data_IF_257974911485
#
_entry.id   IF_257974911485
#
_cell.length_a   1.000
_cell.length_b   1.000
_cell.length_c   1.000
_cell.angle_alpha   90.00
_cell.angle_beta   90.00
_cell.angle_gamma   90.00
#
_symmetry.space_group_name_H-M   'P 1'
#
loop_
_entity.id
_entity.type
_entity.pdbx_description
1 polymer ?
#
# COMPACT_ATOMS: atom_id res chain seq x y z
N UNK A 1 -9.06 -4.89 -8.72
CA UNK A 1 -7.92 -3.70 -8.96
C UNK A 1 -6.88 -3.86 -10.57
N UNK A 2 -7.01 -2.61 -11.07
CA UNK A 2 -6.72 -2.57 -12.19
C UNK A 2 -5.15 -3.16 -12.37
N UNK A 3 -4.32 -3.13 -13.49
CA UNK A 3 -2.99 -3.34 -14.00
C UNK A 3 -2.33 -1.47 -14.06
N UNK A 4 -1.67 -1.58 -12.75
CA UNK A 4 -0.36 -0.44 -12.42
C UNK A 4 0.88 -1.03 -12.70
N UNK A 5 1.09 -1.88 -13.72
CA UNK A 5 2.61 -2.54 -13.91
C UNK A 5 3.46 -1.49 -14.66
N UNK A 6 4.69 -1.14 -14.13
CA UNK A 6 5.79 -0.16 -14.62
C UNK A 6 5.11 1.65 -14.63
N UNK A 7 4.14 2.12 -13.43
CA UNK A 7 3.43 3.33 -13.49
C UNK A 7 4.38 4.47 -13.05
N UNK A 8 4.90 5.35 -13.15
CA UNK A 8 5.98 5.85 -12.24
C UNK A 8 5.67 6.49 -10.89
N UNK A 9 6.74 6.42 -10.73
CA UNK A 9 6.59 7.11 -8.67
C UNK A 9 7.84 7.86 -8.74
N UNK A 10 7.76 8.95 -7.77
CA UNK A 10 8.41 10.05 -7.40
C UNK A 10 8.86 9.93 -6.04
N UNK A 11 8.47 9.02 -5.27
CA UNK A 11 8.48 8.86 -3.95
C UNK A 11 8.16 7.61 -3.47
N UNK A 12 9.35 6.62 -2.59
CA UNK A 12 9.30 5.25 -2.27
C UNK A 12 9.50 5.47 -0.66
N UNK A 13 8.95 5.15 -0.28
CA UNK A 13 9.46 4.12 1.33
C UNK A 13 10.23 3.13 1.35
N UNK A 14 11.28 3.04 2.42
CA UNK A 14 11.89 2.00 2.54
C UNK A 14 11.53 1.73 4.31
N UNK A 15 10.43 0.61 4.34
CA UNK A 15 9.70 0.21 5.92
C UNK A 15 11.15 -0.84 6.56
N UNK A 16 12.16 -0.84 5.86
CA UNK A 16 12.70 -1.81 6.46
C UNK A 16 12.77 -3.40 6.17
N UNK A 17 12.83 -4.27 7.08
CA UNK A 17 12.64 -5.46 6.78
C UNK A 17 11.20 -6.46 7.45
N UNK A 18 10.22 -6.65 6.38
CA UNK A 18 9.35 -7.43 6.65
C UNK A 18 9.50 -8.44 7.54
N UNK A 19 8.94 -9.33 8.58
CA UNK A 19 9.13 -10.88 9.33
C UNK A 19 8.13 -11.57 8.26
N UNK A 20 8.77 -12.93 8.09
CA UNK A 20 7.81 -13.70 7.55
C UNK A 20 5.91 -13.99 8.08
N UNK A 21 5.97 -13.61 9.38
CA UNK A 21 4.54 -13.17 10.22
C UNK A 21 4.25 -12.08 9.52
N UNK A 22 4.45 -10.75 9.19
CA UNK A 22 4.28 -9.79 8.56
C UNK A 22 3.73 -9.60 7.20
N UNK A 23 4.58 -10.75 6.39
CA UNK A 23 4.05 -11.16 5.06
C UNK A 23 3.08 -11.60 4.90
N UNK A 24 2.94 -13.00 5.82
CA UNK A 24 1.72 -13.41 5.81
C UNK A 24 0.00 -12.60 6.06
N UNK A 25 0.80 -11.85 6.75
CA UNK A 25 -0.66 -10.82 6.99
C UNK A 25 -1.11 -9.89 6.01
N UNK A 26 0.10 -9.62 5.17
CA UNK A 26 -0.30 -8.40 4.02
C UNK A 26 -0.73 -9.40 3.33
N UNK A 27 -0.47 -10.63 3.15
CA UNK A 27 -1.03 -11.36 2.22
C UNK A 27 -2.79 -11.66 2.20
N UNK A 28 -3.10 -12.01 3.48
CA UNK A 28 -4.31 -12.21 4.09
C UNK A 28 -4.62 -10.93 3.53
N UNK A 29 -4.63 -9.58 3.99
CA UNK A 29 -5.04 -8.48 3.57
C UNK A 29 -5.34 -8.54 2.54
N UNK A 30 -3.92 -8.44 1.67
CA UNK A 30 -4.59 -8.77 0.04
C UNK A 30 -5.66 -9.67 -0.89
N UNK A 31 -6.12 -10.79 0.03
CA UNK A 31 -7.12 -11.39 -0.52
C UNK A 31 -8.32 -10.82 0.18
N UNK A 32 -8.63 -10.11 1.26
CA UNK A 32 -9.36 -9.91 1.78
C UNK A 32 -10.25 -8.94 0.88
N UNK A 33 -9.01 -7.79 0.71
CA UNK A 33 -9.36 -6.66 -0.22
C UNK A 33 -9.86 -7.14 -1.80
N UNK A 34 -8.93 -8.10 -2.17
CA UNK A 34 -10.04 -8.65 -3.50
C UNK A 34 -11.33 -9.06 -3.51
N UNK A 35 -11.49 -9.67 -2.02
CA UNK A 35 -12.78 -10.37 -2.25
C UNK A 35 -13.71 -9.06 -2.06
N UNK A 36 -13.59 -7.84 -1.26
CA UNK A 36 -15.02 -6.92 -1.26
C UNK A 36 -15.04 -5.54 -2.47
N UNK A 37 -16.05 -5.22 -2.49
CA UNK A 37 -16.43 -4.30 -3.45
C UNK A 37 -15.35 -3.16 -2.92
N UNK A 38 -15.10 -2.64 -3.96
CA UNK A 38 -14.36 -1.32 -4.08
C UNK A 38 -15.08 -0.07 -3.57
N UNK A 39 -15.52 0.44 -2.92
CA UNK A 39 -16.38 1.85 -2.38
C UNK A 39 -15.32 3.19 -1.75
N UNK A 40 -15.61 4.25 -2.54
CA UNK A 40 -14.47 5.40 -2.01
C UNK A 40 -14.73 5.85 -0.88
N UNK A 41 -15.09 5.02 0.22
CA UNK A 41 -15.90 5.53 1.75
C UNK A 41 -15.08 4.29 2.65
N UNK A 42 -15.00 3.50 1.79
CA UNK A 42 -14.52 2.19 2.38
C UNK A 42 -14.08 1.35 1.67
N UNK A 43 -12.73 0.25 1.96
CA UNK A 43 -12.26 -0.69 1.26
C UNK A 43 -11.94 0.17 -0.18
N UNK A 44 -11.39 1.31 -0.16
CA UNK A 44 -10.25 1.46 -1.21
C UNK A 44 -8.69 1.24 -0.76
N UNK A 45 -7.87 2.31 -1.94
CA UNK A 45 -6.23 1.75 -1.92
C UNK A 45 -6.10 2.59 -0.76
N UNK A 46 -6.34 3.53 0.10
CA UNK A 46 -5.73 4.42 1.04
C UNK A 46 -6.24 3.00 2.68
N UNK A 47 -7.22 2.48 2.69
CA UNK A 47 -7.53 1.78 3.72
C UNK A 47 -6.48 0.37 3.17
N UNK A 48 -6.51 0.00 2.24
CA UNK A 48 -5.48 -1.00 2.44
C UNK A 48 -4.31 -0.70 2.33
N UNK A 49 -3.96 0.39 1.79
CA UNK A 49 -2.26 0.72 2.42
C UNK A 49 -2.17 1.40 3.85
N UNK A 50 -3.00 1.55 4.95
CA UNK A 50 -3.16 2.19 6.10
C UNK A 50 -3.44 0.83 6.80
N UNK A 51 -4.02 -0.35 6.26
CA UNK A 51 -4.18 -1.42 7.13
C UNK A 51 -2.74 -2.56 6.98
N UNK A 52 -2.17 -2.17 6.36
CA UNK A 52 -0.74 -2.84 5.46
C UNK A 52 0.34 -2.24 6.33
N UNK A 53 0.14 -1.19 6.21
CA UNK A 53 1.41 -0.29 7.09
C UNK A 53 0.95 -0.75 8.73
N UNK A 54 -0.39 -0.67 9.29
CA UNK A 54 -0.19 -1.10 10.80
C UNK A 54 -0.09 -2.63 10.45
N UNK A 55 0.12 -3.87 9.65
CA UNK A 55 0.58 -4.69 9.91
C UNK A 55 2.07 -4.68 9.86
N UNK A 56 3.08 -4.30 9.47
CA UNK A 56 3.84 -3.71 9.55
C UNK A 56 4.49 -3.28 10.27
N UNK A 57 3.79 -2.74 11.61
CA UNK A 57 3.89 -1.80 12.70
C UNK A 57 4.06 -0.51 12.60
N UNK A 58 4.35 -0.05 11.54
CA UNK A 58 4.52 1.63 11.44
C UNK A 58 3.23 2.18 11.93
N UNK A 59 2.32 2.02 12.67
CA UNK A 59 1.27 2.49 13.21
C UNK A 59 0.54 3.69 13.05
N UNK A 60 -0.20 3.73 11.83
CA UNK A 60 -0.58 4.87 11.22
C UNK A 60 -2.25 5.14 11.96
N UNK A 61 -2.79 6.48 12.23
CA UNK A 61 -3.86 7.20 12.93
C UNK A 61 -4.57 7.26 11.61
N UNK A 62 -5.83 6.36 10.80
CA UNK A 62 -6.62 6.87 9.56
C UNK A 62 -7.54 8.22 9.93
N UNK A 63 -7.78 8.57 10.90
CA UNK A 63 -8.36 9.56 11.11
C UNK A 63 -7.98 11.03 10.34
N UNK A 64 -8.61 11.26 9.35
CA UNK A 64 -8.58 11.98 7.99
C UNK A 64 -7.54 12.04 6.84
N UNK A 65 -7.11 10.79 6.79
CA UNK A 65 -6.48 10.21 5.82
C UNK A 65 -7.21 9.20 4.55
N UNK A 66 -8.20 9.90 4.28
CA UNK A 66 -9.37 9.59 3.27
C UNK A 66 -8.86 9.45 1.44
N UNK A 67 -8.06 9.85 1.38
CA UNK A 67 -7.20 10.21 0.02
C UNK A 67 -6.23 9.95 -0.24
N UNK A 68 -6.09 9.33 -1.89
CA UNK A 68 -4.32 9.01 -2.13
C UNK A 68 -3.60 10.23 -1.76
N UNK A 69 -3.91 11.64 -1.93
CA UNK A 69 -3.29 13.26 -1.61
C UNK A 69 -2.77 12.96 -0.21
N UNK A 70 -4.08 13.03 0.99
CA UNK A 70 -3.87 12.81 2.44
C UNK A 70 -2.97 12.03 2.64
N UNK A 71 -2.88 10.12 2.14
CA UNK A 71 -1.87 9.21 2.52
C UNK A 71 -0.72 9.44 2.56
N UNK A 72 -0.52 10.32 0.74
CA UNK A 72 1.03 10.47 0.20
C UNK A 72 1.49 11.50 1.04
N UNK A 73 1.03 12.32 1.71
CA UNK A 73 1.56 13.47 3.06
C UNK A 73 1.52 12.81 4.02
N UNK A 74 0.83 11.69 4.82
CA UNK A 74 0.96 11.49 5.82
C UNK A 74 2.12 10.59 6.37
N UNK A 75 2.71 10.17 5.09
CA UNK A 75 3.44 8.87 5.10
C UNK A 75 4.87 10.06 4.46
N UNK A 76 4.85 11.05 3.91
CA UNK A 76 5.72 12.01 3.44
C UNK A 76 7.18 11.89 4.32
N UNK A 77 6.78 12.33 5.60
CA UNK A 77 8.22 12.16 6.55
C UNK A 77 8.93 10.96 6.66
N UNK A 78 8.65 10.20 6.04
CA UNK A 78 9.15 8.49 6.02
C UNK A 78 9.72 8.22 4.50
N UNK A 79 8.84 8.92 3.44
CA UNK A 79 9.36 8.78 2.24
C UNK A 79 10.91 9.51 1.58
N UNK A 80 11.60 9.11 0.75
CA UNK A 80 12.48 9.57 0.10
C UNK A 80 12.16 9.76 -1.46
N UNK A 81 12.24 10.78 -1.65
CA UNK A 81 12.13 11.25 -3.31
C UNK A 81 13.33 10.62 -3.89
N UNK A 82 12.22 9.70 -4.92
CA UNK A 82 13.37 8.77 -5.50
C UNK A 82 12.67 8.57 -6.80
N UNK A 83 12.86 8.98 -7.83
CA UNK A 83 12.16 8.20 -9.46
C UNK A 83 12.36 6.62 -9.40
N UNK A 84 11.09 6.21 -9.96
CA UNK A 84 11.12 4.52 -10.16
C UNK A 84 9.65 4.31 -10.77
N UNK A 85 9.81 3.25 -11.23
CA UNK A 85 8.74 2.60 -11.62
C UNK A 85 7.83 0.96 -10.84
N UNK A 86 6.75 1.11 -10.40
CA UNK A 86 6.37 0.11 -9.69
C UNK A 86 6.44 -1.42 -10.42
N UNK A 87 6.53 -1.96 -9.97
CA UNK A 87 6.71 -3.36 -9.92
C UNK A 87 5.51 -4.14 -10.93
N UNK A 88 5.97 -4.94 -11.92
CA UNK A 88 4.81 -5.40 -12.56
C UNK A 88 4.09 -6.39 -11.57
N UNK A 89 2.43 -6.14 -11.71
CA UNK A 89 1.69 -7.18 -10.75
C UNK A 89 1.41 -8.02 -11.90
N UNK A 90 1.36 -8.40 -13.08
CA UNK A 90 1.01 -9.29 -13.78
C UNK A 90 2.46 -10.53 -14.34
N UNK A 91 2.98 -10.38 -12.77
CA UNK A 91 4.14 -11.53 -13.43
C UNK A 91 3.48 -13.04 -13.84
N UNK A 92 3.93 -13.24 -14.90
CA UNK A 92 3.42 -14.92 -15.76
C UNK A 92 5.23 -15.80 -14.46
N UNK A 93 4.59 -16.30 -13.55
CA UNK A 93 5.36 -17.22 -12.94
C UNK A 93 5.53 -18.37 -13.76
N UNK A 94 6.79 -18.54 -14.81
CA UNK A 94 7.11 -19.87 -15.21
C UNK A 94 7.82 -21.14 -14.13
#
# INVERSE_FOLDING_TARGET
>A
MGNDSGHPYTNAWNIGNITPAQLQEIIKTSTAFANTNYDLRFNNCVDFAIIVLNNVGVHMNPMGIDTPTSFSNSIQPGATNTNGNAPQTKRDCK
#
